data_IF_099820388713
#
_entry.id   IF_099820388713
#
_cell.length_a   1.000
_cell.length_b   1.000
_cell.length_c   1.000
_cell.angle_alpha   90.00
_cell.angle_beta   90.00
_cell.angle_gamma   90.00
#
_symmetry.space_group_name_H-M   'P 1'
#
loop_
_entity.id
_entity.type
_entity.pdbx_description
1 polymer ?
#
# COMPACT_ATOMS: atom_id res chain seq x y z
N UNK A 1 -44.71 -2.93 51.89
CA UNK A 1 -45.04 -2.05 50.71
C UNK A 1 -44.68 -1.09 50.21
N UNK A 2 -43.19 -1.57 49.54
CA UNK A 2 -43.08 -1.00 47.82
C UNK A 2 -43.24 0.62 47.46
N UNK A 3 -42.28 0.96 47.66
CA UNK A 3 -40.90 1.18 46.41
C UNK A 3 -41.79 1.63 45.44
N UNK A 4 -42.15 2.34 44.80
CA UNK A 4 -40.68 2.61 43.34
C UNK A 4 -41.28 3.76 42.89
N UNK A 5 -40.10 4.93 43.19
CA UNK A 5 -39.71 6.19 42.41
C UNK A 5 -38.34 5.36 41.24
N UNK A 6 -38.51 5.79 39.96
CA UNK A 6 -37.36 6.05 38.73
C UNK A 6 -38.30 5.94 37.41
N UNK A 7 -38.60 7.19 36.91
CA UNK A 7 -37.56 8.10 35.86
C UNK A 7 -37.35 7.51 34.18
N UNK A 8 -37.73 8.09 33.46
CA UNK A 8 -37.23 8.17 32.21
C UNK A 8 -35.81 8.14 31.86
N UNK A 9 -35.44 7.39 30.81
CA UNK A 9 -34.22 7.62 29.84
C UNK A 9 -34.47 6.82 28.86
N UNK A 10 -35.21 7.82 27.72
CA UNK A 10 -34.76 7.19 26.48
C UNK A 10 -33.41 6.47 25.71
N UNK A 11 -33.46 5.16 25.82
CA UNK A 11 -32.31 4.16 25.09
C UNK A 11 -32.18 4.82 23.70
N UNK A 12 -31.64 6.00 23.39
CA UNK A 12 -31.44 5.95 21.87
C UNK A 12 -30.63 5.40 21.93
N UNK A 13 -30.53 4.96 20.54
CA UNK A 13 -28.85 3.69 19.95
C UNK A 13 -28.14 4.75 19.92
N UNK A 14 -27.07 4.55 20.40
CA UNK A 14 -25.87 5.08 19.95
C UNK A 14 -25.84 4.13 18.94
N UNK A 15 -25.81 5.17 17.84
CA UNK A 15 -25.38 4.72 16.03
C UNK A 15 -23.94 5.36 16.47
N UNK A 16 -22.95 4.30 16.59
CA UNK A 16 -21.26 4.12 16.28
C UNK A 16 -21.87 4.41 14.67
N UNK A 17 -21.60 5.14 14.53
CA UNK A 17 -20.63 5.62 12.94
C UNK A 17 -19.68 5.15 12.70
N UNK A 18 -20.12 4.42 11.80
CA UNK A 18 -18.66 3.90 11.15
C UNK A 18 -18.13 5.22 10.55
N UNK A 19 -17.18 5.33 11.32
CA UNK A 19 -15.36 6.21 10.93
C UNK A 19 -16.01 6.61 9.39
N UNK A 20 -16.27 7.57 8.65
CA UNK A 20 -16.52 7.60 7.43
C UNK A 20 -14.93 7.81 6.76
N UNK A 21 -13.90 6.46 6.53
CA UNK A 21 -12.92 7.01 6.12
C UNK A 21 -12.97 7.81 4.70
N UNK A 22 -12.77 8.74 4.37
CA UNK A 22 -12.63 10.01 3.71
C UNK A 22 -11.20 9.83 2.92
N UNK A 23 -11.31 8.95 1.58
CA UNK A 23 -10.03 8.99 0.72
C UNK A 23 -10.48 9.86 -0.72
N UNK A 24 -9.20 10.70 -0.50
CA UNK A 24 -8.59 11.42 -1.24
C UNK A 24 -8.34 10.80 -2.36
N UNK A 25 -8.60 11.50 -3.73
CA UNK A 25 -7.77 10.39 -5.28
C UNK A 25 -7.54 11.51 -5.63
N UNK A 26 -6.26 11.52 -6.55
CA UNK A 26 -5.39 12.43 -7.16
C UNK A 26 -4.45 11.81 -8.01
N UNK A 27 -4.38 12.49 -9.22
CA UNK A 27 -3.40 11.96 -10.47
C UNK A 27 -4.40 11.12 -11.22
N UNK A 28 -4.35 11.05 -12.34
CA UNK A 28 -5.44 9.65 -13.00
C UNK A 28 -3.75 9.70 -14.45
N UNK A 29 -3.55 8.46 -14.30
CA UNK A 29 -2.87 7.34 -15.85
C UNK A 29 -4.16 6.42 -16.27
N UNK A 30 -5.16 6.93 -17.33
CA UNK A 30 -6.18 6.07 -17.94
C UNK A 30 -5.59 4.88 -19.22
N UNK A 31 -5.85 4.31 -18.67
CA UNK A 31 -5.75 2.82 -20.47
C UNK A 31 -6.99 2.04 -20.54
N UNK A 32 -7.43 2.36 -21.62
CA UNK A 32 -8.40 1.53 -22.19
C UNK A 32 -8.20 0.04 -22.95
N UNK A 33 -8.75 -0.85 -22.60
CA UNK A 33 -8.90 -2.41 -22.99
C UNK A 33 -8.94 -1.86 -24.61
N UNK A 34 -8.21 -2.61 -25.50
CA UNK A 34 -8.48 -3.11 -26.87
C UNK A 34 -9.94 -3.22 -27.62
N UNK A 35 -10.97 -3.84 -26.90
CA UNK A 35 -12.04 -4.13 -27.03
C UNK A 35 -13.34 -2.82 -26.23
N UNK A 36 -12.64 -2.07 -25.47
CA UNK A 36 -13.28 -0.99 -25.05
C UNK A 36 -13.95 -1.62 -23.76
N UNK A 37 -13.92 -2.75 -23.70
CA UNK A 37 -14.68 -3.52 -22.40
C UNK A 37 -14.58 -3.08 -21.18
N UNK A 38 -13.30 -2.47 -20.93
CA UNK A 38 -12.12 -1.81 -19.57
C UNK A 38 -11.69 -0.86 -20.21
N UNK A 39 -11.71 -0.32 -18.83
CA UNK A 39 -10.23 0.89 -18.46
C UNK A 39 -9.93 1.05 -16.81
N UNK A 40 -8.52 0.70 -17.25
CA UNK A 40 -7.84 0.89 -15.95
C UNK A 40 -7.30 1.96 -15.66
N UNK A 41 -7.34 2.42 -14.73
CA UNK A 41 -6.70 3.74 -13.81
C UNK A 41 -5.66 3.63 -12.80
N UNK A 42 -4.38 4.45 -13.15
CA UNK A 42 -3.58 4.63 -11.83
C UNK A 42 -3.70 5.61 -11.50
N UNK A 43 -3.87 5.71 -10.00
CA UNK A 43 -4.13 6.85 -8.55
C UNK A 43 -3.24 6.91 -7.99
N UNK A 44 -3.36 7.93 -7.24
CA UNK A 44 -3.05 8.22 -6.11
C UNK A 44 -3.93 8.15 -5.26
N UNK A 45 -4.27 7.29 -4.28
CA UNK A 45 -5.39 7.66 -3.13
C UNK A 45 -4.62 7.57 -1.82
N UNK A 46 -5.11 8.33 -1.19
CA UNK A 46 -4.61 9.15 0.64
C UNK A 46 -5.47 9.04 1.54
N UNK A 47 -6.23 8.20 2.29
CA UNK A 47 -6.83 7.48 3.22
C UNK A 47 -6.86 7.93 4.72
N UNK A 48 -7.91 8.85 5.41
CA UNK A 48 -7.88 9.47 6.53
C UNK A 48 -8.57 8.49 7.33
N UNK A 49 -8.43 7.74 8.43
CA UNK A 49 -9.57 7.49 9.53
C UNK A 49 -8.75 8.32 10.60
N UNK A 50 -9.51 8.63 11.91
CA UNK A 50 -9.34 9.44 13.15
C UNK A 50 -8.31 8.63 13.52
N UNK A 51 -7.58 7.61 13.30
CA UNK A 51 -6.51 6.88 13.95
C UNK A 51 -5.41 6.73 13.61
N UNK A 52 -5.18 6.95 11.90
CA UNK A 52 -4.34 6.69 10.89
C UNK A 52 -4.53 7.63 9.80
N UNK A 53 -3.65 7.81 9.01
CA UNK A 53 -3.45 7.74 7.28
C UNK A 53 -2.70 7.17 6.67
N UNK A 54 -3.21 6.38 5.65
CA UNK A 54 -2.58 5.53 4.46
C UNK A 54 -2.27 6.24 3.31
N UNK A 55 -0.88 6.43 2.80
CA UNK A 55 -1.40 6.55 0.94
C UNK A 55 -0.97 5.39 0.32
N UNK A 56 -1.61 5.45 -0.85
CA UNK A 56 -0.41 4.48 -2.05
C UNK A 56 -1.19 4.83 -3.72
N UNK A 57 -0.41 4.13 -4.39
CA UNK A 57 -0.71 4.27 -5.67
C UNK A 57 -1.64 3.01 -5.98
N UNK A 58 -2.81 3.23 -6.66
CA UNK A 58 -3.68 2.04 -6.88
C UNK A 58 -4.02 2.11 -8.05
N UNK A 59 -4.36 0.39 -8.65
CA UNK A 59 -4.84 0.18 -10.37
C UNK A 59 -6.23 -0.52 -9.96
N UNK A 60 -6.94 0.73 -10.60
CA UNK A 60 -8.76 0.29 -10.52
C UNK A 60 -8.94 -0.51 -12.00
N UNK A 61 -9.50 -0.95 -12.01
CA UNK A 61 -10.36 -1.55 -13.54
C UNK A 61 -12.18 -0.85 -13.42
N UNK A 62 -12.25 -0.47 -14.63
CA UNK A 62 -13.46 0.14 -14.54
C UNK A 62 -14.23 -0.53 -15.54
N UNK A 63 -15.21 -1.05 -15.75
CA UNK A 63 -16.30 -1.97 -16.62
C UNK A 63 -17.12 -0.76 -17.23
N UNK A 64 -16.92 -0.37 -18.39
CA UNK A 64 -17.26 0.61 -19.48
C UNK A 64 -19.12 0.65 -19.51
N UNK A 65 -19.87 -0.41 -19.06
CA UNK A 65 -21.15 -0.68 -19.27
C UNK A 65 -21.37 -0.69 -18.13
N UNK A 66 -21.00 -0.84 -16.88
CA UNK A 66 -21.43 -0.93 -15.39
C UNK A 66 -21.70 -2.61 -15.39
N UNK A 67 -21.89 -3.63 -16.13
CA UNK A 67 -21.83 -4.98 -15.76
C UNK A 67 -20.58 -5.32 -14.72
N UNK A 68 -19.88 -4.96 -14.45
CA UNK A 68 -19.19 -5.10 -12.92
C UNK A 68 -19.36 -3.67 -12.25
N UNK A 69 -18.63 -4.19 -10.65
CA UNK A 69 -18.13 -2.79 -9.73
C UNK A 69 -16.77 -2.41 -10.26
N UNK A 70 -16.61 -1.46 -10.08
CA UNK A 70 -15.25 -1.08 -10.18
C UNK A 70 -14.18 -1.57 -8.87
N UNK A 71 -13.23 -2.35 -9.51
CA UNK A 71 -12.60 -3.16 -8.32
C UNK A 71 -10.85 -2.80 -8.27
N UNK A 72 -10.38 -2.36 -7.18
CA UNK A 72 -8.78 -1.96 -6.86
C UNK A 72 -8.22 -3.51 -7.15
N UNK A 73 -7.53 -3.91 -7.54
CA UNK A 73 -6.93 -4.85 -8.49
C UNK A 73 -5.39 -4.94 -8.43
N UNK A 74 -4.68 -3.95 -7.49
CA UNK A 74 -3.26 -3.58 -7.34
C UNK A 74 -3.05 -2.38 -6.48
N UNK A 75 -2.07 -2.36 -5.35
CA UNK A 75 -1.82 -1.53 -4.63
C UNK A 75 -0.09 -1.48 -4.40
N UNK A 76 0.49 -0.24 -4.60
CA UNK A 76 1.69 -0.04 -4.41
C UNK A 76 2.25 1.21 -3.38
N UNK A 77 3.22 1.30 -2.66
CA UNK A 77 3.57 2.20 -2.08
C UNK A 77 3.93 3.57 -2.52
N UNK A 78 3.39 4.85 -1.98
CA UNK A 78 3.44 5.66 -2.37
C UNK A 78 4.91 6.07 -3.34
N UNK A 79 5.70 6.08 -4.69
CA UNK A 79 6.94 6.14 -4.85
C UNK A 79 7.21 8.23 -4.81
N UNK A 80 8.68 8.43 -4.82
CA UNK A 80 9.03 9.47 -4.38
C UNK A 80 9.11 10.53 -6.17
N UNK A 81 8.66 9.52 -6.72
CA UNK A 81 8.37 10.25 -7.95
C UNK A 81 7.28 9.85 -8.76
N UNK A 82 6.84 10.64 -9.74
CA UNK A 82 5.52 10.16 -10.29
C UNK A 82 5.89 9.47 -11.25
N UNK A 83 7.25 9.42 -11.88
CA UNK A 83 7.58 8.58 -13.09
C UNK A 83 7.82 7.34 -12.68
N UNK A 84 8.13 6.92 -11.34
CA UNK A 84 7.89 5.60 -10.86
C UNK A 84 6.65 4.74 -10.41
N UNK A 85 5.75 5.73 -10.92
CA UNK A 85 4.24 5.05 -11.36
C UNK A 85 3.72 4.02 -11.98
N UNK A 86 3.00 2.84 -11.54
CA UNK A 86 2.87 1.68 -12.14
C UNK A 86 2.23 2.02 -13.78
N UNK A 87 2.79 1.14 -14.93
CA UNK A 87 2.65 1.50 -16.03
C UNK A 87 1.91 -0.04 -15.84
N UNK A 88 0.60 0.40 -16.71
CA UNK A 88 -0.76 -0.68 -17.38
C UNK A 88 -0.45 -0.72 -18.83
N UNK A 89 -0.22 -2.32 -19.59
CA UNK A 89 0.01 -2.20 -20.74
C UNK A 89 -1.46 -3.20 -20.71
N UNK A 90 -2.10 -3.10 -21.87
CA UNK A 90 -3.28 -4.32 -22.22
C UNK A 90 -2.23 -5.27 -22.92
N UNK A 91 -2.40 -6.38 -23.11
CA UNK A 91 -1.70 -7.81 -23.66
C UNK A 91 -2.95 -8.10 -24.61
N UNK A 92 -4.44 -8.18 -24.30
CA UNK A 92 -5.26 -8.29 -25.24
C UNK A 92 -6.30 -7.56 -24.70
N UNK A 93 -7.08 -7.83 -25.30
CA UNK A 93 -9.43 -7.08 -24.78
C UNK A 93 -9.24 -8.27 -23.04
N UNK A 94 -8.56 -9.06 -22.52
CA UNK A 94 -9.07 -9.85 -21.25
C UNK A 94 -7.88 -10.18 -20.77
N UNK A 95 -6.48 -9.50 -20.80
CA UNK A 95 -5.31 -9.61 -20.42
C UNK A 95 -4.66 -8.48 -20.05
N UNK A 96 -4.34 -8.15 -19.11
CA UNK A 96 -3.30 -7.10 -18.62
C UNK A 96 -1.86 -7.15 -17.98
N UNK A 97 -1.04 -6.36 -18.01
CA UNK A 97 0.47 -6.50 -17.32
C UNK A 97 0.39 -5.03 -16.42
N UNK A 98 0.48 -5.11 -15.48
CA UNK A 98 1.33 -3.83 -14.51
C UNK A 98 2.44 -4.08 -14.47
N UNK A 99 3.39 -2.97 -14.66
CA UNK A 99 4.68 -2.94 -15.02
C UNK A 99 4.93 -2.06 -13.65
N UNK A 100 5.85 -2.48 -13.12
CA UNK A 100 6.28 -1.41 -11.60
C UNK A 100 8.19 -1.45 -11.54
N UNK A 101 7.99 -0.29 -10.74
CA UNK A 101 10.42 -0.56 -10.83
C UNK A 101 10.24 -1.55 -9.92
N UNK A 102 12.12 -2.19 -10.12
CA UNK A 102 12.35 -3.59 -9.44
C UNK A 102 12.40 -3.10 -8.18
N UNK A 103 12.52 -1.98 -7.57
CA UNK A 103 12.68 -2.03 -5.98
C UNK A 103 11.22 -1.44 -5.20
N UNK A 104 9.93 -1.34 -6.19
CA UNK A 104 8.39 -0.96 -6.00
C UNK A 104 8.14 -1.84 -4.59
N UNK A 105 7.74 -1.34 -3.51
CA UNK A 105 7.10 -1.86 -2.31
C UNK A 105 4.96 -2.13 -2.81
N UNK A 106 5.10 -3.43 -2.99
CA UNK A 106 3.88 -3.58 -4.17
C UNK A 106 3.40 -5.12 -3.10
N UNK A 107 2.07 -4.87 -3.12
CA UNK A 107 0.84 -6.07 -2.57
C UNK A 107 1.05 -6.65 -4.55
N UNK A 108 0.75 -8.14 -4.39
CA UNK A 108 0.46 -8.69 -5.14
C UNK A 108 -0.91 -8.70 -5.80
N UNK A 109 -1.03 -8.45 -7.25
CA UNK A 109 -2.27 -8.11 -7.66
C UNK A 109 -3.49 -9.13 -7.60
N UNK A 110 -4.34 -9.10 -7.44
CA UNK A 110 -5.80 -10.03 -7.98
C UNK A 110 -5.35 -10.47 -9.15
N UNK A 111 -5.06 -11.64 -9.45
CA UNK A 111 -4.56 -12.23 -10.48
C UNK A 111 -5.57 -12.28 -11.69
N UNK A 112 -7.33 -12.17 -11.35
CA UNK A 112 -7.85 -12.76 -12.41
C UNK A 112 -8.82 -11.41 -11.41
N UNK A 113 -10.01 -10.32 -12.63
CA UNK A 113 -11.23 -9.79 -12.32
C UNK A 113 -12.14 -9.93 -13.32
N UNK A 114 -13.46 -10.08 -13.42
CA UNK A 114 -14.32 -9.93 -14.73
C UNK A 114 -13.79 -10.55 -15.84
N UNK A 115 -13.03 -11.57 -16.14
CA UNK A 115 -12.31 -12.10 -16.87
C UNK A 115 -11.38 -11.67 -17.88
N UNK A 116 -10.67 -10.65 -17.24
CA UNK A 116 -9.24 -9.89 -17.39
C UNK A 116 -8.45 -10.55 -16.16
N UNK A 117 -7.29 -11.16 -16.81
CA UNK A 117 -5.84 -11.82 -16.22
C UNK A 117 -5.47 -10.39 -15.98
N UNK A 118 -4.46 -10.53 -14.93
CA UNK A 118 -3.51 -9.26 -14.39
C UNK A 118 -2.47 -10.27 -14.25
N UNK A 119 -1.42 -9.97 -14.53
CA UNK A 119 0.14 -10.06 -14.30
C UNK A 119 0.60 -8.81 -13.57
N UNK A 120 1.71 -9.23 -12.66
CA UNK A 120 2.94 -8.00 -12.36
C UNK A 120 4.17 -8.44 -12.80
N UNK A 121 4.64 -7.31 -13.78
CA UNK A 121 5.97 -7.21 -14.45
C UNK A 121 7.26 -6.62 -13.35
N UNK A 122 8.00 -6.14 -13.34
CA UNK A 122 9.52 -5.79 -12.72
C UNK A 122 9.91 -5.05 -13.57
N UNK A 123 9.62 -3.83 -14.14
CA UNK A 123 11.10 -2.90 -15.49
C UNK A 123 12.30 -3.54 -14.72
N UNK A 124 13.16 -3.75 -15.29
CA UNK A 124 14.67 -4.34 -15.06
C UNK A 124 14.54 -5.67 -13.97
N UNK A 125 13.90 -6.18 -14.14
CA UNK A 125 13.55 -7.58 -13.46
C UNK A 125 15.06 -8.46 -12.83
N UNK A 126 15.41 -7.92 -11.19
CA UNK A 126 16.14 -8.52 -10.87
C UNK A 126 15.71 -8.95 -9.29
N UNK A 127 15.71 -10.01 -8.97
CA UNK A 127 15.01 -10.60 -7.72
C UNK A 127 15.91 -10.29 -6.83
N UNK A 128 17.43 -10.46 -6.73
CA UNK A 128 18.37 -10.22 -6.06
C UNK A 128 18.83 -9.14 -5.25
N UNK A 129 18.21 -8.14 -6.04
CA UNK A 129 18.52 -6.73 -5.56
C UNK A 129 17.24 -6.59 -4.55
N UNK A 130 15.89 -7.36 -5.14
CA UNK A 130 14.52 -6.95 -3.91
C UNK A 130 14.87 -7.50 -2.93
N UNK A 131 16.06 -9.39 -2.78
CA UNK A 131 16.06 -9.78 -1.86
C UNK A 131 17.15 -8.85 -1.21
N UNK A 132 18.00 -8.36 -1.64
CA UNK A 132 18.88 -7.38 -0.45
C UNK A 132 18.19 -6.07 -0.02
N UNK A 133 17.48 -5.81 -0.83
CA UNK A 133 16.58 -4.94 -0.18
C UNK A 133 15.78 -5.31 0.86
N UNK A 134 14.97 -5.96 1.23
CA UNK A 134 13.67 -6.86 2.08
C UNK A 134 15.01 -7.26 3.16
N UNK A 135 16.12 -7.93 2.95
CA UNK A 135 16.87 -7.72 3.95
C UNK A 135 17.25 -6.55 4.60
N UNK A 136 18.21 -5.65 4.01
CA UNK A 136 18.19 -4.60 4.86
C UNK A 136 16.64 -3.66 5.45
N UNK A 137 16.23 -4.23 4.91
CA UNK A 137 14.45 -3.57 5.95
C UNK A 137 14.48 -4.35 7.32
N UNK A 138 14.56 -5.65 6.93
CA UNK A 138 14.35 -6.03 8.26
C UNK A 138 15.77 -6.28 9.41
N UNK A 139 16.60 -6.25 8.54
CA UNK A 139 18.28 -5.48 9.50
C UNK A 139 17.91 -4.17 10.23
N UNK A 140 16.99 -3.12 9.41
CA UNK A 140 16.98 -1.87 10.23
C UNK A 140 15.83 -1.88 11.03
N UNK A 141 14.51 -2.66 10.49
CA UNK A 141 13.67 -3.29 11.60
C UNK A 141 14.33 -3.85 13.04
N UNK A 142 15.05 -4.70 13.01
CA UNK A 142 15.34 -5.28 14.04
C UNK A 142 16.36 -4.28 14.74
N UNK A 143 17.49 -3.47 13.72
CA UNK A 143 18.60 -2.41 14.50
C UNK A 143 17.71 -2.00 15.53
N UNK A 144 16.56 -0.81 15.16
CA UNK A 144 15.22 -0.41 15.89
C UNK A 144 14.76 -0.78 17.31
N UNK A 145 14.82 -2.25 17.39
CA UNK A 145 14.34 -2.87 18.52
C UNK A 145 15.68 -3.02 19.55
N UNK A 146 16.65 -3.01 18.71
CA UNK A 146 18.14 -3.14 19.54
C UNK A 146 18.57 -1.95 20.26
N UNK A 147 18.49 -0.76 19.52
CA UNK A 147 18.54 0.39 19.91
C UNK A 147 17.59 0.94 20.92
N UNK A 148 16.12 0.93 20.65
CA UNK A 148 15.35 0.77 21.71
C UNK A 148 15.32 0.13 23.01
N UNK A 149 16.04 -1.36 23.07
CA UNK A 149 16.59 -1.76 24.19
C UNK A 149 17.84 -1.11 24.96
N UNK A 150 18.56 -0.50 23.91
CA UNK A 150 19.63 -0.15 24.76
C UNK A 150 19.58 1.31 25.19
N UNK A 151 18.58 2.03 24.84
CA UNK A 151 18.29 3.16 25.13
C UNK A 151 17.43 2.69 27.10
N UNK A 152 17.19 1.58 26.52
CA UNK A 152 16.14 1.39 28.27
C UNK A 152 17.28 1.00 29.16
N UNK A 153 18.65 0.26 28.80
CA UNK A 153 19.97 0.16 29.25
C UNK A 153 20.58 1.58 29.96
N UNK A 154 20.95 2.05 28.82
CA UNK A 154 21.63 3.30 29.23
C UNK A 154 21.20 4.20 30.47
N UNK A 155 19.60 3.90 30.37
CA UNK A 155 19.07 4.76 31.31
C UNK A 155 18.71 4.63 32.28
N UNK A 156 19.21 3.26 32.88
CA UNK A 156 19.34 2.62 34.20
C UNK A 156 20.50 2.47 34.67
N UNK A 157 21.72 2.11 33.78
CA UNK A 157 23.20 2.16 33.88
C UNK A 157 24.19 2.82 32.94
N UNK A 158 24.37 3.84 32.51
CA UNK A 158 24.76 4.15 31.15
C UNK A 158 26.73 3.67 30.81
N UNK A 159 27.20 2.86 32.02
CA UNK A 159 28.37 2.20 32.23
C UNK A 159 28.00 0.84 31.50
N UNK A 160 27.34 -0.03 31.93
CA UNK A 160 27.12 -1.18 31.50
C UNK A 160 26.30 -1.53 30.57
N UNK A 161 25.75 -0.38 29.80
CA UNK A 161 24.93 -0.27 28.57
C UNK A 161 25.88 -0.76 27.54
N UNK A 162 26.94 -0.33 27.31
CA UNK A 162 27.81 -0.45 26.34
C UNK A 162 27.80 0.14 24.94
N UNK A 163 28.23 0.18 23.89
CA UNK A 163 28.13 0.99 22.72
C UNK A 163 26.75 0.89 22.07
N UNK A 164 26.01 1.91 21.41
CA UNK A 164 24.97 1.80 20.78
C UNK A 164 25.01 0.93 19.56
N UNK A 165 23.98 0.15 19.34
CA UNK A 165 24.06 -1.00 18.36
C UNK A 165 24.25 -0.21 16.36
N UNK A 166 25.29 -0.73 15.66
CA UNK A 166 25.14 -0.07 14.85
C UNK A 166 24.23 0.09 13.74
N UNK A 167 23.80 1.00 13.13
CA UNK A 167 23.06 1.18 12.08
C UNK A 167 23.46 0.31 10.45
N UNK A 168 22.64 -0.75 10.26
CA UNK A 168 22.47 -1.33 9.06
C UNK A 168 23.27 -0.35 7.56
N UNK A 169 24.07 -0.43 6.49
CA UNK A 169 24.32 -0.21 5.36
C UNK A 169 23.08 -0.33 4.59
N UNK A 170 22.70 0.47 4.00
CA UNK A 170 21.55 0.94 2.88
C UNK A 170 22.60 0.47 1.48
N UNK A 171 22.23 -0.54 1.26
CA UNK A 171 22.56 -1.21 -0.43
C UNK A 171 22.64 -0.01 -1.36
N UNK A 172 23.70 0.45 -2.26
CA UNK A 172 23.40 0.91 -3.51
C UNK A 172 22.58 -0.38 -4.36
N UNK A 173 21.55 0.22 -4.81
CA UNK A 173 20.59 -0.31 -5.73
C UNK A 173 20.55 0.57 -7.04
N UNK A 174 20.27 -0.05 -7.90
CA UNK A 174 19.92 1.35 -9.35
C UNK A 174 18.30 1.05 -9.29
N UNK A 175 17.74 2.40 -9.60
CA UNK A 175 16.40 2.26 -9.16
C UNK A 175 15.63 1.71 -10.65
N UNK A 176 15.50 0.96 -11.67
CA UNK A 176 15.06 -0.35 -12.07
C UNK A 176 13.84 0.53 -12.72
N UNK A 177 13.84 1.86 -13.44
CA UNK A 177 12.91 2.67 -13.49
C UNK A 177 12.11 1.93 -15.31
N UNK A 178 11.05 2.13 -14.98
CA UNK A 178 10.39 1.98 -16.08
C UNK A 178 10.27 2.80 -17.32
N UNK A 179 10.71 2.27 -18.24
CA UNK A 179 11.01 2.93 -19.70
C UNK A 179 9.85 2.75 -20.09
N UNK A 180 9.53 3.21 -21.31
CA UNK A 180 8.28 2.73 -22.60
C UNK A 180 9.37 2.31 -23.60
#
# INVERSE_FOLDING_TARGET
MRLSLLLLALLAPQAFGAEETVCERSGSITTRSPDGAWTASVQEVACATATSAGAGITVELHPENGAAKVQRVFTMTVPRSRDDWPRVRWLSASAMEIRVPNLAEVTPPIAEYGGVQIALAYCGDNPEDRARLLAYKEGVKQWQKDVSAWVKRRNEDAVAAGPRPPRPEEPRLPPGRCSD
#
